data_IF_921120907992
#
_entry.id   IF_921120907992
#
_cell.length_a   1.000
_cell.length_b   1.000
_cell.length_c   1.000
_cell.angle_alpha   90.00
_cell.angle_beta   90.00
_cell.angle_gamma   90.00
#
_symmetry.space_group_name_H-M   'P 1'
#
loop_
_entity.id
_entity.type
_entity.pdbx_description
1 polymer ?
#
# COMPACT_ATOMS: atom_id res chain seq x y z
N UNK A 1 0.18 -16.35 20.63
CA UNK A 1 0.97 -15.32 20.34
C UNK A 1 -0.20 -13.83 20.06
N UNK A 2 0.11 -13.02 21.08
CA UNK A 2 -0.14 -11.69 20.58
C UNK A 2 0.40 -10.97 19.80
N UNK A 3 -0.40 -10.67 18.35
CA UNK A 3 0.07 -10.00 17.21
C UNK A 3 -0.37 -8.68 17.78
N UNK A 4 0.86 -8.02 18.05
CA UNK A 4 0.94 -6.67 18.26
C UNK A 4 1.07 -5.81 16.47
N UNK A 5 -0.29 -5.18 16.37
CA UNK A 5 -0.63 -4.69 15.47
C UNK A 5 0.52 -3.68 15.40
N UNK A 6 1.64 -3.32 14.26
CA UNK A 6 2.24 -2.11 14.11
C UNK A 6 1.87 -0.68 13.90
N UNK A 7 2.28 -0.03 14.64
CA UNK A 7 1.91 1.36 14.98
C UNK A 7 1.69 2.27 13.09
N UNK A 8 0.39 2.38 12.36
CA UNK A 8 -0.01 2.68 11.52
C UNK A 8 0.17 4.02 11.56
N UNK A 9 0.84 4.97 10.41
CA UNK A 9 0.51 6.53 10.70
C UNK A 9 -0.45 6.36 8.95
N UNK A 10 -1.60 6.96 9.24
CA UNK A 10 -2.70 7.56 8.21
C UNK A 10 -2.71 9.32 7.64
N UNK A 11 -2.13 9.52 7.00
CA UNK A 11 -2.06 10.67 6.51
C UNK A 11 -3.34 11.52 5.99
N UNK A 12 -4.29 10.62 5.51
CA UNK A 12 -5.55 11.30 4.63
C UNK A 12 -6.81 10.12 5.79
N UNK A 13 -7.65 10.94 6.14
CA UNK A 13 -8.69 10.42 6.79
C UNK A 13 -9.33 9.28 6.09
N UNK A 14 -9.81 8.30 6.21
CA UNK A 14 -11.03 6.98 5.71
C UNK A 14 -11.85 6.38 6.91
N UNK A 15 -12.79 6.17 5.91
CA UNK A 15 -13.98 5.97 6.36
C UNK A 15 -14.50 4.30 6.28
N UNK A 16 -13.70 3.79 5.63
CA UNK A 16 -13.74 2.31 4.84
C UNK A 16 -15.41 2.49 3.70
N UNK A 17 -15.07 3.02 3.13
CA UNK A 17 -16.88 2.89 2.19
C UNK A 17 -15.86 2.11 1.02
N UNK A 18 -16.89 2.35 0.15
CA UNK A 18 -16.50 1.87 -1.32
C UNK A 18 -16.33 2.51 -2.08
N UNK A 19 -16.73 4.21 -2.14
CA UNK A 19 -16.60 5.01 -2.85
C UNK A 19 -15.06 5.77 -2.20
N UNK A 20 -14.47 6.18 -3.21
CA UNK A 20 -13.05 7.00 -2.39
C UNK A 20 -13.90 8.81 -2.21
N UNK A 21 -14.11 9.04 -1.36
CA UNK A 21 -15.00 10.74 -1.08
C UNK A 21 -13.70 11.43 -1.47
N UNK A 22 -14.08 13.00 -1.95
CA UNK A 22 -12.62 14.02 -2.11
C UNK A 22 -11.96 14.12 -0.81
N UNK A 23 -12.17 13.83 0.25
CA UNK A 23 -11.83 14.13 1.60
C UNK A 23 -10.28 13.30 1.42
N UNK A 24 -10.58 11.76 0.48
CA UNK A 24 -9.74 10.85 0.92
C UNK A 24 -8.39 10.63 -0.58
N UNK A 25 -9.38 11.38 -1.41
CA UNK A 25 -7.90 11.66 -2.30
C UNK A 25 -6.44 11.74 -1.40
N UNK A 26 -5.75 11.13 -2.56
CA UNK A 26 -4.32 10.77 -2.22
C UNK A 26 -3.16 11.14 -3.10
N UNK A 27 -1.86 11.20 -2.86
CA UNK A 27 -1.36 11.24 -4.05
C UNK A 27 -0.16 10.52 -5.08
N UNK A 28 -0.42 8.92 -4.64
CA UNK A 28 0.35 7.80 -4.66
C UNK A 28 0.50 7.13 -6.01
N UNK A 29 -0.61 7.31 -6.94
CA UNK A 29 0.03 7.32 -8.33
C UNK A 29 -1.10 8.19 -9.18
N UNK A 30 -0.40 9.22 -10.14
CA UNK A 30 -1.15 9.77 -11.08
C UNK A 30 -1.99 8.77 -11.78
N UNK A 31 -3.28 9.78 -12.39
CA UNK A 31 -4.11 9.47 -12.88
C UNK A 31 -5.10 8.11 -12.53
N UNK A 32 -4.68 7.71 -11.33
CA UNK A 32 -5.81 6.62 -10.54
C UNK A 32 -5.75 7.35 -9.00
N UNK A 33 -5.01 7.49 -8.26
CA UNK A 33 -5.34 8.19 -7.16
C UNK A 33 -6.70 8.49 -6.62
N UNK A 34 -7.88 8.99 -7.65
CA UNK A 34 -8.96 9.29 -7.30
C UNK A 34 -10.12 7.80 -7.14
N UNK A 35 -9.43 6.97 -7.32
CA UNK A 35 -10.24 5.76 -7.28
C UNK A 35 -9.13 4.36 -6.32
N UNK A 36 -8.43 4.37 -5.61
CA UNK A 36 -7.37 4.51 -4.85
C UNK A 36 -7.06 4.01 -3.62
N UNK A 37 -6.67 3.14 -2.90
CA UNK A 37 -6.35 3.40 -1.77
C UNK A 37 -4.60 3.24 -1.65
N UNK A 38 -3.25 4.17 -1.17
CA UNK A 38 -2.55 3.92 -1.08
C UNK A 38 -2.11 3.33 0.23
N UNK A 39 -1.04 2.23 0.27
CA UNK A 39 -0.37 1.72 1.69
C UNK A 39 0.79 2.33 1.40
N UNK A 40 1.85 2.60 2.29
CA UNK A 40 3.30 2.70 2.61
C UNK A 40 3.80 2.19 3.66
N UNK A 41 5.09 1.35 3.25
CA UNK A 41 6.42 1.06 4.43
C UNK A 41 7.23 1.59 4.18
N UNK A 42 8.42 1.98 5.64
CA UNK A 42 9.41 2.36 5.79
C UNK A 42 10.17 1.06 5.22
N UNK A 43 10.72 1.22 4.57
CA UNK A 43 12.12 0.21 3.79
C UNK A 43 13.28 0.85 3.40
N UNK A 44 14.20 0.44 3.04
CA UNK A 44 15.75 0.03 2.86
C UNK A 44 16.38 0.25 1.85
N UNK A 45 17.15 1.24 1.61
CA UNK A 45 18.07 1.19 -0.11
C UNK A 45 19.00 0.08 0.22
N UNK A 46 19.85 -0.07 -0.63
CA UNK A 46 21.48 -0.61 -0.73
C UNK A 46 22.38 0.45 -0.39
N UNK A 47 23.38 -0.06 -0.51
CA UNK A 47 24.48 0.63 0.44
C UNK A 47 25.11 1.85 -0.60
N UNK A 48 24.59 1.93 -1.83
CA UNK A 48 24.55 2.82 -2.99
C UNK A 48 23.85 3.95 -2.81
N UNK A 49 22.45 4.07 -2.46
CA UNK A 49 21.22 4.66 -2.34
C UNK A 49 20.77 4.32 -3.58
N UNK A 50 20.68 3.63 -4.37
CA UNK A 50 20.68 3.39 -5.83
C UNK A 50 18.97 2.43 -6.09
N UNK A 51 19.34 1.36 -5.20
CA UNK A 51 18.49 0.65 -5.12
C UNK A 51 17.22 0.25 -4.23
N UNK A 52 16.45 0.36 -4.33
CA UNK A 52 15.45 -0.14 -2.80
C UNK A 52 15.93 -1.91 -2.31
N UNK A 53 15.96 -2.22 -0.97
CA UNK A 53 16.41 -3.43 -0.46
C UNK A 53 14.66 -3.98 0.29
N UNK A 54 14.39 -5.81 -0.40
CA UNK A 54 13.37 -6.31 0.39
C UNK A 54 13.53 -6.21 1.94
N UNK A 55 13.34 -5.22 2.59
CA UNK A 55 13.90 -4.58 4.12
C UNK A 55 12.98 -5.76 5.04
N UNK A 56 11.38 -5.67 4.82
CA UNK A 56 9.99 -5.70 5.55
C UNK A 56 10.60 -6.71 6.61
N UNK A 57 10.12 -6.04 7.67
CA UNK A 57 9.94 -6.81 9.15
C UNK A 57 8.48 -7.65 8.88
N UNK A 58 9.14 -8.99 9.71
CA UNK A 58 7.78 -9.75 9.49
C UNK A 58 6.45 -9.24 10.56
N UNK A 59 6.99 -8.38 11.15
CA UNK A 59 5.45 -7.38 11.45
C UNK A 59 4.99 -6.80 10.72
N UNK A 60 5.38 -5.78 9.70
CA UNK A 60 5.37 -5.18 8.24
C UNK A 60 4.51 -5.96 7.67
N UNK A 61 4.89 -7.01 7.11
CA UNK A 61 4.16 -7.88 6.45
C UNK A 61 2.61 -8.51 6.50
N UNK A 62 2.53 -8.64 8.57
CA UNK A 62 1.68 -9.21 9.36
C UNK A 62 0.42 -7.97 8.87
N UNK A 63 1.14 -6.63 9.27
CA UNK A 63 -0.03 -5.71 9.48
C UNK A 63 -0.53 -5.28 7.76
N UNK A 64 0.29 -5.64 7.01
CA UNK A 64 -0.08 -5.46 5.66
C UNK A 64 -1.28 -6.38 4.99
N UNK A 65 -1.04 -7.60 5.64
CA UNK A 65 -2.13 -8.81 5.51
C UNK A 65 -3.20 -8.38 6.03
N UNK A 66 -3.29 -7.79 7.71
CA UNK A 66 -3.93 -7.12 8.39
C UNK A 66 -5.45 -6.08 7.33
N UNK A 67 -4.15 -5.21 6.96
CA UNK A 67 -4.85 -4.07 5.96
C UNK A 67 -5.67 -4.38 4.62
N UNK A 68 -5.19 -5.32 4.31
CA UNK A 68 -5.73 -6.01 3.01
C UNK A 68 -6.95 -6.87 3.46
N UNK A 69 -6.99 -7.33 4.25
CA UNK A 69 -7.91 -8.15 4.71
C UNK A 69 -9.04 -7.30 4.98
N UNK A 70 -8.93 -6.25 6.41
CA UNK A 70 -9.81 -5.13 6.16
C UNK A 70 -10.15 -4.83 4.98
N UNK A 71 -9.69 -4.20 3.80
CA UNK A 71 -10.21 -3.58 2.37
C UNK A 71 -10.88 -5.22 1.77
N UNK A 72 -10.97 -6.42 1.95
CA UNK A 72 -11.20 -7.05 1.12
C UNK A 72 -12.48 -7.74 1.77
N UNK A 73 -12.74 -7.32 3.29
CA UNK A 73 -13.88 -7.25 4.12
C UNK A 73 -15.16 -6.50 3.58
N UNK A 74 -14.55 -4.95 2.53
CA UNK A 74 -15.93 -4.39 2.02
C UNK A 74 -15.68 -3.75 0.70
N UNK A 75 -14.89 -4.13 0.23
CA UNK A 75 -14.34 -4.54 -1.59
C UNK A 75 -14.02 -5.72 -2.08
N UNK A 76 -14.86 -7.16 -1.69
CA UNK A 76 -13.84 -8.08 -2.20
C UNK A 76 -13.48 -8.14 -3.46
N UNK A 77 -14.15 -7.38 -4.48
CA UNK A 77 -13.38 -7.39 -5.83
C UNK A 77 -12.61 -6.36 -6.43
N UNK A 78 -11.47 -5.76 -5.11
CA UNK A 78 -10.65 -5.05 -5.38
C UNK A 78 -9.42 -5.56 -5.97
N UNK A 79 -8.74 -4.95 -7.16
CA UNK A 79 -7.87 -5.25 -7.49
C UNK A 79 -6.65 -4.53 -6.99
N UNK A 80 -6.19 -5.46 -6.11
CA UNK A 80 -4.39 -5.53 -6.32
C UNK A 80 -3.83 -4.91 -7.01
N UNK A 81 -2.64 -3.84 -7.46
CA UNK A 81 -1.88 -3.35 -8.61
C UNK A 81 -0.82 -2.84 -8.40
N UNK A 82 0.52 -3.46 -8.87
CA UNK A 82 1.84 -2.36 -8.54
C UNK A 82 2.20 -1.07 -8.75
N UNK A 83 3.40 -0.69 -7.99
CA UNK A 83 3.70 0.86 -7.94
C UNK A 83 4.53 1.20 -9.05
N UNK A 84 5.71 -0.21 -9.04
CA UNK A 84 6.02 -0.68 -10.37
C UNK A 84 5.54 -0.98 -11.24
N UNK A 85 4.14 -1.25 -11.48
CA UNK A 85 3.27 -1.89 -12.30
C UNK A 85 2.64 -0.41 -12.70
N UNK A 86 2.77 0.87 -12.16
CA UNK A 86 2.19 2.24 -12.98
C UNK A 86 2.90 3.12 -13.18
N UNK A 87 4.15 2.15 -12.64
CA UNK A 87 5.58 3.69 -12.86
C UNK A 87 6.40 2.68 -13.19
N UNK A 88 7.64 3.05 -13.88
CA UNK A 88 8.83 2.75 -14.00
C UNK A 88 9.86 2.73 -12.61
N UNK A 89 9.85 3.80 -12.02
CA UNK A 89 10.25 4.35 -10.67
C UNK A 89 10.27 2.50 -9.70
N UNK A 90 11.38 2.34 -8.67
CA UNK A 90 11.23 0.96 -8.24
C UNK A 90 11.26 1.94 -6.95
N UNK A 91 10.63 3.02 -6.35
CA UNK A 91 10.62 3.44 -5.31
C UNK A 91 9.54 2.82 -4.47
N UNK A 92 9.81 3.00 -2.72
CA UNK A 92 9.26 2.54 -1.93
C UNK A 92 7.53 2.21 -1.50
N UNK A 93 6.77 3.09 -2.40
CA UNK A 93 5.17 3.23 -2.46
C UNK A 93 5.01 2.39 -3.20
N UNK A 94 3.90 1.23 -2.04
CA UNK A 94 3.44 0.30 -2.35
C UNK A 94 1.80 0.41 -2.80
N UNK A 95 1.83 -0.03 -3.84
CA UNK A 95 1.04 -0.51 -4.74
C UNK A 95 1.01 -2.16 -5.31
N UNK A 96 0.03 -3.13 -5.42
CA UNK A 96 0.06 -4.78 -5.63
C UNK A 96 0.23 -5.73 -6.50
N UNK A 97 1.34 -5.93 -7.22
CA UNK A 97 1.47 -6.94 -7.50
C UNK A 97 3.09 -7.53 -7.67
N UNK A 98 3.09 -8.46 -8.42
CA UNK A 98 3.70 -9.75 -7.78
C UNK A 98 4.77 -9.50 -8.44
N UNK A 99 6.14 -8.60 -8.27
CA UNK A 99 7.62 -8.65 -8.04
C UNK A 99 8.00 -7.71 -7.57
N UNK A 100 8.80 -7.82 -6.05
CA UNK A 100 8.68 -7.10 -5.20
C UNK A 100 7.91 -6.40 -4.61
N UNK A 101 6.81 -6.53 -4.49
CA UNK A 101 5.42 -6.21 -3.93
C UNK A 101 5.64 -5.07 -3.07
N UNK A 102 5.24 -4.01 -3.85
CA UNK A 102 4.90 -2.78 -3.52
C UNK A 102 2.62 -2.86 -3.09
N UNK A 103 2.03 -2.84 -2.73
CA UNK A 103 0.08 -3.05 -2.80
C UNK A 103 -0.95 -1.45 -2.50
N UNK A 104 -1.59 -1.48 -3.46
CA UNK A 104 -2.88 -0.73 -3.81
C UNK A 104 -4.28 -1.38 -4.06
N UNK A 105 -5.67 -1.07 -3.74
CA UNK A 105 -6.23 -0.98 -4.11
C UNK A 105 -7.07 0.12 -4.81
N UNK A 106 -7.68 -0.59 -6.01
CA UNK A 106 -8.07 -0.22 -6.93
C UNK A 106 -9.25 -0.42 -7.16
N UNK A 107 -10.52 -0.10 -7.75
CA UNK A 107 -11.78 -0.73 -8.43
C UNK A 107 -11.05 -1.27 -9.49
#
# INVERSE_FOLDING_TARGET
MQSTRLKIFQFVKHNNAQIIDTFEITNGVTGIHSISRHLCYIGRLDSSHKAPLNSRTPQQISTMFDIIGEVLGYVPNVKIAGHNQFSTRREGILCVTKRNMSTLVIR
#
